data_IF_880642183314
#
_entry.id   IF_880642183314
#
_cell.length_a   1.000
_cell.length_b   1.000
_cell.length_c   1.000
_cell.angle_alpha   90.00
_cell.angle_beta   90.00
_cell.angle_gamma   90.00
#
_symmetry.space_group_name_H-M   'P 1'
#
loop_
_entity.id
_entity.type
_entity.pdbx_description
1 polymer ?
#
# COMPACT_ATOMS: atom_id res chain seq x y z
N UNK A 1 11.33 36.18 -8.94
CA UNK A 1 12.48 35.95 -7.89
C UNK A 1 11.20 34.72 -7.09
N UNK A 2 11.89 33.34 -7.80
CA UNK A 2 11.58 32.15 -7.59
C UNK A 2 10.87 32.17 -6.01
N UNK A 3 9.51 31.79 -5.82
CA UNK A 3 8.71 31.28 -4.37
C UNK A 3 8.83 30.03 -3.84
N UNK A 4 10.57 29.65 -3.93
CA UNK A 4 11.04 28.13 -4.26
C UNK A 4 11.14 27.76 -2.71
N UNK A 5 11.78 28.89 -1.84
CA UNK A 5 12.28 28.72 -0.22
C UNK A 5 10.94 28.12 0.51
N UNK A 6 9.31 28.73 0.84
CA UNK A 6 8.75 27.99 1.01
C UNK A 6 8.38 26.86 1.25
N UNK A 7 8.04 26.15 0.03
CA UNK A 7 7.97 24.33 -0.05
C UNK A 7 8.99 23.44 0.10
N UNK A 8 10.56 23.95 0.52
CA UNK A 8 11.29 23.27 0.98
C UNK A 8 11.43 23.37 2.25
N UNK A 9 11.62 24.24 2.92
CA UNK A 9 11.13 24.56 4.90
C UNK A 9 10.07 23.61 5.20
N UNK A 10 8.38 23.34 4.07
CA UNK A 10 7.60 22.60 4.49
C UNK A 10 7.85 21.15 4.19
N UNK A 11 8.57 21.08 3.33
CA UNK A 11 9.01 19.14 2.79
C UNK A 11 9.98 18.81 4.20
N UNK A 12 10.76 19.20 4.50
CA UNK A 12 11.51 19.16 5.65
C UNK A 12 10.89 19.34 7.13
N UNK A 13 10.21 20.00 7.70
CA UNK A 13 8.81 19.66 8.49
C UNK A 13 8.00 18.39 8.74
N UNK A 14 7.86 18.49 7.35
CA UNK A 14 6.84 16.90 6.77
C UNK A 14 8.00 15.61 7.33
N UNK A 15 8.70 15.54 7.18
CA UNK A 15 10.12 14.61 7.18
C UNK A 15 10.02 14.32 8.62
N UNK A 16 10.80 15.59 9.80
CA UNK A 16 11.03 15.89 11.02
C UNK A 16 9.45 15.46 11.56
N UNK A 17 8.48 15.12 11.65
CA UNK A 17 7.04 15.13 12.39
C UNK A 17 6.52 13.99 12.12
N UNK A 18 7.06 12.97 11.24
CA UNK A 18 6.69 11.25 11.00
C UNK A 18 7.14 10.71 11.90
N UNK A 19 5.19 10.37 12.13
CA UNK A 19 5.97 9.09 13.56
C UNK A 19 6.33 8.63 13.20
N UNK A 20 7.36 7.34 13.61
CA UNK A 20 8.16 6.64 13.00
C UNK A 20 7.00 5.39 12.61
N UNK A 21 6.97 5.05 11.55
CA UNK A 21 6.32 3.67 11.23
C UNK A 21 6.51 2.22 11.72
N UNK A 22 5.48 2.27 12.36
CA UNK A 22 5.42 1.21 13.52
C UNK A 22 5.06 -0.35 12.25
N UNK A 23 5.74 -1.09 12.40
CA UNK A 23 5.86 -2.45 12.25
C UNK A 23 5.14 -3.07 13.29
N UNK A 24 4.16 -4.06 13.07
CA UNK A 24 3.20 -5.10 14.06
C UNK A 24 3.02 -5.91 13.27
N UNK A 25 2.94 -7.07 14.51
CA UNK A 25 2.93 -8.50 13.98
C UNK A 25 0.74 -8.30 13.73
N UNK A 26 0.63 -9.51 12.90
CA UNK A 26 -0.52 -9.43 12.65
C UNK A 26 -1.00 -10.79 11.82
N UNK A 27 -2.10 -11.26 11.86
CA UNK A 27 -2.86 -12.70 10.49
C UNK A 27 -2.99 -11.83 9.67
N UNK A 28 -2.42 -13.00 8.88
CA UNK A 28 -3.43 -12.41 6.85
C UNK A 28 -4.47 -12.53 7.00
N UNK A 29 -5.48 -11.83 6.86
CA UNK A 29 -6.58 -11.65 5.93
C UNK A 29 -6.79 -13.30 5.16
N UNK A 30 -5.78 -13.40 4.24
CA UNK A 30 -6.10 -14.53 2.86
C UNK A 30 -5.84 -16.01 3.89
N UNK A 31 -4.54 -16.05 4.76
CA UNK A 31 -4.04 -17.60 4.59
C UNK A 31 -3.90 -17.95 6.50
N UNK A 32 -4.24 -16.26 7.01
CA UNK A 32 -4.27 -16.79 8.86
C UNK A 32 -2.98 -16.77 9.19
N UNK A 33 -1.97 -16.63 8.28
CA UNK A 33 -0.49 -16.86 8.66
C UNK A 33 0.33 -15.36 9.46
N UNK A 34 0.77 -15.32 10.62
CA UNK A 34 1.44 -14.30 11.37
C UNK A 34 2.50 -13.86 10.51
N UNK A 35 2.37 -12.39 10.17
CA UNK A 35 3.53 -11.88 9.43
C UNK A 35 3.36 -9.95 10.27
N UNK A 36 4.65 -9.95 9.72
CA UNK A 36 5.26 -8.21 10.73
C UNK A 36 4.79 -7.63 9.28
N UNK A 37 3.17 -6.65 9.63
CA UNK A 37 2.95 -5.58 9.04
C UNK A 37 4.37 -4.13 9.23
N UNK A 38 4.43 -4.21 7.78
CA UNK A 38 5.22 -2.78 7.63
C UNK A 38 4.61 -1.47 7.78
N UNK A 39 2.89 -0.83 7.54
CA UNK A 39 2.19 -0.34 7.91
C UNK A 39 0.60 -0.47 8.12
N UNK A 40 0.24 0.57 8.98
CA UNK A 40 -1.24 0.21 10.00
C UNK A 40 -2.46 -0.54 8.89
N UNK A 41 -2.26 -0.26 7.57
CA UNK A 41 -3.64 -0.85 6.48
C UNK A 41 -2.83 -2.02 5.76
N UNK A 42 -1.76 -2.78 6.29
CA UNK A 42 -1.14 -3.93 5.61
C UNK A 42 -1.62 -4.77 6.20
N UNK A 43 -2.68 -5.92 5.05
CA UNK A 43 -3.53 -6.73 5.97
C UNK A 43 -3.35 -7.91 5.34
N UNK A 44 -2.37 -8.31 4.53
CA UNK A 44 -2.57 -9.48 3.89
C UNK A 44 -0.43 -9.81 3.62
N UNK A 45 -0.25 -10.96 3.62
CA UNK A 45 1.23 -11.15 4.18
C UNK A 45 2.15 -11.37 2.83
N UNK A 46 3.11 -10.99 2.87
CA UNK A 46 3.84 -11.10 1.15
C UNK A 46 4.00 -12.43 0.53
N UNK A 47 3.52 -13.13 0.91
CA UNK A 47 3.49 -14.52 0.20
C UNK A 47 2.04 -14.54 -0.35
N UNK A 48 1.02 -14.34 0.10
CA UNK A 48 -0.63 -13.93 -0.20
C UNK A 48 -0.81 -12.73 -1.83
N UNK A 49 -0.09 -11.66 -1.28
CA UNK A 49 0.42 -10.60 -1.78
C UNK A 49 0.83 -10.68 -3.04
N UNK A 50 1.75 -12.00 -3.49
CA UNK A 50 2.64 -12.45 -4.62
C UNK A 50 1.61 -13.26 -5.32
N UNK A 51 1.06 -14.05 -4.55
CA UNK A 51 0.33 -15.09 -5.27
C UNK A 51 -0.87 -14.26 -6.40
N UNK A 52 -1.21 -13.22 -6.47
CA UNK A 52 -1.80 -12.70 -8.12
C UNK A 52 -3.06 -12.64 -7.68
N UNK A 53 -3.89 -13.59 -7.10
CA UNK A 53 -5.26 -13.71 -7.23
C UNK A 53 -5.89 -12.42 -7.21
N UNK A 54 -5.49 -11.27 -7.23
CA UNK A 54 -6.17 -9.70 -7.31
C UNK A 54 -6.37 -9.43 -9.08
N UNK A 55 -5.53 -10.03 -9.66
CA UNK A 55 -5.49 -9.72 -11.13
C UNK A 55 -6.66 -10.45 -12.10
N UNK A 56 -6.97 -11.83 -11.65
CA UNK A 56 -8.38 -12.44 -12.07
C UNK A 56 -9.28 -11.56 -12.91
N UNK A 57 -10.00 -10.39 -11.52
CA UNK A 57 -10.99 -9.95 -11.78
C UNK A 57 -11.13 -9.12 -12.74
N UNK A 58 -9.78 -8.32 -13.25
CA UNK A 58 -9.59 -7.60 -14.53
C UNK A 58 -9.52 -8.58 -15.86
N UNK A 59 -9.17 -9.55 -15.77
CA UNK A 59 -9.81 -10.34 -17.23
C UNK A 59 -11.06 -10.67 -17.51
N UNK A 60 -11.49 -11.02 -16.30
CA UNK A 60 -13.19 -11.19 -16.06
C UNK A 60 -13.74 -10.40 -16.80
N UNK A 61 -13.42 -8.60 -16.38
CA UNK A 61 -14.17 -7.63 -17.03
C UNK A 61 -14.22 -6.91 -17.96
N UNK A 62 -12.63 -7.34 -18.69
CA UNK A 62 -12.20 -7.15 -19.89
C UNK A 62 -13.03 -7.80 -21.04
N UNK A 63 -13.31 -9.14 -20.86
CA UNK A 63 -14.28 -9.77 -21.71
C UNK A 63 -15.55 -9.57 -21.79
N UNK A 64 -16.37 -8.64 -20.61
CA UNK A 64 -17.56 -7.83 -20.36
C UNK A 64 -17.82 -6.77 -21.70
N UNK A 65 -16.57 -6.26 -21.74
CA UNK A 65 -16.70 -4.67 -22.89
C UNK A 65 -16.52 -5.12 -24.33
N UNK A 66 -16.63 -6.59 -24.60
CA UNK A 66 -15.85 -6.49 -26.09
C UNK A 66 -17.59 -6.86 -26.13
N UNK A 67 -18.74 -6.94 -25.50
CA UNK A 67 -19.97 -7.21 -26.21
C UNK A 67 -20.54 -6.09 -26.42
N UNK A 68 -20.23 -4.78 -26.52
CA UNK A 68 -20.55 -4.02 -27.65
C UNK A 68 -20.11 -2.96 -28.86
#
# INVERSE_FOLDING_TARGET
>A
MSDTGHHRKAYLRKIENEPPQRTKPRHCLKCQAPFTSAWAGERVCPKCKSSGAWRDGIAANMASWSRW
#
